data_IF_848864398436
#
_entry.id   IF_848864398436
#
_cell.length_a   1.000
_cell.length_b   1.000
_cell.length_c   1.000
_cell.angle_alpha   90.00
_cell.angle_beta   90.00
_cell.angle_gamma   90.00
#
_symmetry.space_group_name_H-M   'P 1'
#
loop_
_entity.id
_entity.type
_entity.pdbx_description
1 polymer ?
#
# COMPACT_ATOMS: atom_id res chain seq x y z
N UNK A 1 -35.62 -44.40 3.21
CA UNK A 1 -36.85 -43.66 2.57
C UNK A 1 -36.47 -42.60 3.33
N UNK A 2 -36.56 -41.41 1.90
CA UNK A 2 -36.42 -39.99 1.49
C UNK A 2 -37.14 -39.73 2.23
N UNK A 3 -37.25 -38.43 2.83
CA UNK A 3 -37.97 -37.11 2.60
C UNK A 3 -37.02 -36.27 3.14
N UNK A 4 -36.37 -35.17 2.29
CA UNK A 4 -35.67 -33.61 2.06
C UNK A 4 -36.99 -32.88 2.49
N UNK A 5 -36.06 -32.01 2.96
CA UNK A 5 -36.89 -30.11 3.27
C UNK A 5 -36.22 -29.85 4.30
N UNK A 6 -35.40 -28.32 4.45
CA UNK A 6 -35.32 -27.51 4.00
C UNK A 6 -34.63 -26.58 3.86
N UNK A 7 -33.73 -26.79 3.02
CA UNK A 7 -32.74 -25.34 2.63
C UNK A 7 -33.37 -24.15 2.65
N UNK A 8 -33.05 -23.21 4.11
CA UNK A 8 -33.20 -21.99 3.83
C UNK A 8 -32.00 -21.67 3.79
N UNK A 9 -31.38 -21.20 2.99
CA UNK A 9 -31.05 -19.77 2.25
C UNK A 9 -31.05 -18.75 2.77
N UNK A 10 -30.47 -18.29 3.50
CA UNK A 10 -30.19 -17.10 4.13
C UNK A 10 -29.33 -16.41 3.59
N UNK A 11 -29.47 -16.48 2.09
CA UNK A 11 -29.00 -15.69 1.02
C UNK A 11 -29.81 -14.71 0.07
N UNK A 12 -30.14 -14.17 1.05
CA UNK A 12 -30.82 -12.77 0.80
C UNK A 12 -31.09 -11.81 1.40
N UNK A 13 -30.87 -10.71 1.99
CA UNK A 13 -30.94 -9.24 2.15
C UNK A 13 -29.45 -9.01 3.09
N UNK A 14 -28.58 -8.93 3.01
CA UNK A 14 -27.23 -8.36 3.18
C UNK A 14 -26.53 -8.25 1.95
N UNK A 15 -26.36 -6.46 0.86
CA UNK A 15 -25.38 -6.90 -0.13
C UNK A 15 -24.40 -7.20 -0.10
N UNK A 16 -23.58 -8.20 -0.65
CA UNK A 16 -22.13 -8.73 -0.56
C UNK A 16 -21.06 -7.20 -0.30
N UNK A 17 -20.57 -6.98 0.60
CA UNK A 17 -19.79 -5.65 0.74
C UNK A 17 -18.49 -5.54 0.14
N UNK A 18 -18.60 -6.51 -0.83
CA UNK A 18 -17.81 -6.47 -1.73
C UNK A 18 -18.84 -6.18 -3.32
N UNK A 19 -19.88 -6.09 -3.14
CA UNK A 19 -20.67 -5.47 -4.27
C UNK A 19 -21.12 -4.19 -4.07
N UNK A 20 -21.20 -3.91 -2.92
CA UNK A 20 -21.26 -2.65 -2.36
C UNK A 20 -20.26 -1.59 -2.66
N UNK A 21 -18.35 -1.98 -2.48
CA UNK A 21 -17.74 -1.21 -2.80
C UNK A 21 -17.66 -1.64 -4.36
N UNK A 22 -17.74 -3.03 -4.93
CA UNK A 22 -17.39 -2.73 -6.33
C UNK A 22 -18.18 -1.57 -7.02
N UNK A 23 -19.85 -1.86 -6.67
CA UNK A 23 -20.82 -0.68 -7.35
C UNK A 23 -20.07 1.02 -6.97
N UNK A 24 -19.70 0.95 -5.84
CA UNK A 24 -18.98 2.54 -5.41
C UNK A 24 -17.65 2.96 -6.43
N UNK A 25 -16.77 1.70 -6.66
CA UNK A 25 -15.86 1.96 -7.78
C UNK A 25 -16.51 2.41 -9.02
N UNK A 26 -17.34 1.52 -9.07
CA UNK A 26 -17.79 1.64 -10.62
C UNK A 26 -18.48 3.24 -10.76
N UNK A 27 -19.21 3.78 -9.46
CA UNK A 27 -19.97 5.20 -9.65
C UNK A 27 -19.07 6.51 -9.18
N UNK A 28 -17.56 6.02 -9.09
CA UNK A 28 -16.85 7.28 -8.66
C UNK A 28 -15.42 7.03 -9.34
N UNK A 29 -15.12 7.17 -10.50
CA UNK A 29 -13.65 6.98 -11.13
C UNK A 29 -12.61 7.07 -10.13
N UNK A 30 -12.36 8.41 -9.15
CA UNK A 30 -11.69 8.39 -8.47
C UNK A 30 -11.12 7.39 -7.38
N UNK A 31 -11.82 6.38 -7.23
CA UNK A 31 -11.58 5.12 -6.17
C UNK A 31 -11.39 3.68 -6.85
N UNK A 32 -11.09 3.70 -7.99
CA UNK A 32 -10.70 2.89 -8.84
C UNK A 32 -9.13 2.09 -7.95
N UNK A 33 -8.43 2.74 -7.36
CA UNK A 33 -7.34 2.47 -7.05
C UNK A 33 -6.95 2.20 -5.63
N UNK A 34 -8.61 2.48 -5.04
CA UNK A 34 -9.52 1.92 -3.24
C UNK A 34 -8.95 0.80 -3.12
N UNK A 35 -8.21 0.34 -2.19
CA UNK A 35 -7.75 -1.09 -2.08
C UNK A 35 -9.06 -1.92 -1.25
N UNK A 36 -9.10 -3.72 -1.46
CA UNK A 36 -10.18 -4.39 -1.39
C UNK A 36 -10.08 -4.49 0.48
N UNK A 37 -8.14 -4.45 0.80
CA UNK A 37 -8.32 -4.74 2.14
C UNK A 37 -6.94 -3.51 2.70
N UNK A 38 -7.12 -2.81 3.39
CA UNK A 38 -6.16 -2.21 4.34
C UNK A 38 -5.41 -2.47 5.22
N UNK A 39 -4.25 -2.42 5.18
CA UNK A 39 -3.43 -2.92 6.52
C UNK A 39 -2.59 -1.59 6.97
N UNK A 40 -2.50 -1.71 8.22
CA UNK A 40 -2.40 -0.82 9.41
C UNK A 40 -0.81 -1.15 9.28
N UNK A 41 -0.13 0.05 9.96
CA UNK A 41 1.67 -0.41 10.51
C UNK A 41 1.20 -0.44 11.47
N UNK A 42 2.66 -1.45 11.99
CA UNK A 42 2.75 -1.85 12.81
C UNK A 42 3.03 -0.88 14.59
N UNK A 43 2.02 -0.87 14.71
CA UNK A 43 2.39 0.59 16.24
C UNK A 43 2.76 -0.34 17.13
N UNK A 44 3.34 -0.09 18.12
CA UNK A 44 3.88 -0.91 19.41
C UNK A 44 2.70 -0.53 20.23
N UNK A 45 2.62 -1.64 20.57
CA UNK A 45 0.97 -2.02 21.91
C UNK A 45 0.06 -2.54 21.20
N UNK A 46 -0.31 -2.00 19.68
CA UNK A 46 -1.54 -2.86 18.70
C UNK A 46 -0.55 -3.83 18.25
N UNK A 47 -2.19 -4.88 18.29
CA UNK A 47 -2.04 -6.07 17.68
C UNK A 47 -1.50 -6.30 16.17
N UNK A 48 -0.15 -6.77 16.19
CA UNK A 48 0.44 -6.47 14.93
C UNK A 48 -0.02 -6.73 13.85
N UNK A 49 -0.14 -6.24 12.52
CA UNK A 49 -0.32 -6.99 11.20
C UNK A 49 -1.86 -6.76 10.88
N UNK A 50 -2.79 -5.87 11.80
CA UNK A 50 -4.33 -5.91 10.99
C UNK A 50 -4.38 -5.38 10.15
N UNK A 51 -5.00 -6.23 8.89
CA UNK A 51 -5.37 -6.27 8.01
C UNK A 51 -7.19 -6.30 8.01
N UNK A 52 -7.84 -5.50 7.72
CA UNK A 52 -9.33 -5.63 6.98
C UNK A 52 -10.11 -4.95 6.16
N UNK A 53 -11.02 -5.94 5.71
CA UNK A 53 -11.65 -5.20 4.22
C UNK A 53 -12.29 -3.69 4.16
N UNK A 54 -12.09 -2.82 3.61
CA UNK A 54 -12.00 -1.50 3.41
C UNK A 54 -13.65 -1.20 3.51
N UNK A 55 -14.39 -2.17 3.14
CA UNK A 55 -16.20 -2.46 3.29
C UNK A 55 -16.38 -2.60 4.98
N UNK A 56 -15.77 -2.88 5.50
CA UNK A 56 -15.60 -3.16 7.06
C UNK A 56 -14.96 -1.86 7.82
N UNK A 57 -13.98 -0.97 7.43
CA UNK A 57 -13.17 0.38 7.81
C UNK A 57 -14.56 1.08 8.50
N UNK A 58 -14.11 1.92 9.63
CA UNK A 58 -14.88 2.83 10.45
C UNK A 58 -13.84 4.06 9.14
N UNK A 59 -14.51 5.66 9.59
CA UNK A 59 -13.89 6.41 9.13
C UNK A 59 -12.49 6.72 9.74
N UNK A 60 -12.60 6.59 10.83
CA UNK A 60 -11.29 6.09 12.39
C UNK A 60 -10.29 5.19 11.51
N UNK A 61 -10.49 4.34 11.17
CA UNK A 61 -10.12 3.12 10.21
C UNK A 61 -9.08 3.52 8.86
N UNK A 62 -9.84 4.50 8.22
CA UNK A 62 -9.89 4.87 7.32
C UNK A 62 -8.46 6.29 7.50
N UNK A 63 -8.95 6.98 8.24
CA UNK A 63 -7.67 7.75 8.76
C UNK A 63 -6.66 7.20 8.91
N UNK A 64 -6.52 6.75 9.72
CA UNK A 64 -5.17 5.49 10.22
C UNK A 64 -4.39 5.24 8.88
N UNK A 65 -5.30 4.52 7.89
CA UNK A 65 -5.04 4.06 6.74
C UNK A 65 -4.21 5.47 5.73
N UNK A 66 -4.92 6.14 5.71
CA UNK A 66 -4.32 7.45 5.15
C UNK A 66 -2.59 7.95 5.36
N UNK A 67 -2.54 7.62 6.94
CA UNK A 67 -1.45 8.49 7.44
C UNK A 67 -0.15 7.76 7.15
N UNK A 68 -0.53 5.87 7.42
CA UNK A 68 -0.01 4.66 7.08
C UNK A 68 1.01 4.61 5.52
N UNK A 69 -0.47 5.21 4.57
CA UNK A 69 -0.05 5.00 3.68
C UNK A 69 0.95 6.42 2.68
N UNK A 70 1.02 7.54 3.47
CA UNK A 70 1.38 8.47 3.40
C UNK A 70 2.89 8.75 3.96
N UNK A 71 3.16 7.31 4.83
CA UNK A 71 4.16 7.18 5.69
C UNK A 71 5.45 6.36 4.74
N UNK A 72 4.48 5.66 3.93
CA UNK A 72 5.22 4.60 3.46
C UNK A 72 5.29 4.79 1.55
N UNK A 73 4.59 6.21 1.16
CA UNK A 73 5.36 7.03 -0.22
C UNK A 73 6.29 7.43 0.35
N UNK A 74 6.29 8.72 1.51
CA UNK A 74 7.48 9.57 1.90
C UNK A 74 8.90 8.47 2.17
N UNK A 75 8.62 7.39 2.57
CA UNK A 75 9.58 6.57 2.54
C UNK A 75 10.53 5.98 1.27
N UNK A 76 9.30 5.77 0.38
CA UNK A 76 9.81 5.19 -1.30
C UNK A 76 10.19 6.85 -1.63
N UNK A 77 9.72 7.76 -1.43
CA UNK A 77 10.42 8.88 -2.45
C UNK A 77 11.43 9.53 -1.97
N UNK A 78 12.15 9.37 -0.38
CA UNK A 78 13.39 9.27 0.51
C UNK A 78 14.15 8.20 0.05
N UNK A 79 13.80 7.21 -0.32
CA UNK A 79 14.81 6.60 -1.28
C UNK A 79 14.77 7.01 -2.99
N UNK A 80 14.19 7.21 -3.17
CA UNK A 80 14.53 7.58 -4.98
C UNK A 80 15.26 8.63 -4.66
N UNK A 81 14.75 9.30 -3.54
CA UNK A 81 15.81 11.07 -3.34
C UNK A 81 17.21 10.56 -3.62
N UNK A 82 17.77 9.70 -2.41
CA UNK A 82 19.09 9.15 -2.17
C UNK A 82 19.69 8.52 -3.18
N UNK A 83 18.84 7.74 -4.00
CA UNK A 83 19.36 6.89 -5.11
C UNK A 83 19.87 8.10 -6.29
N UNK A 84 18.85 9.11 -6.86
CA UNK A 84 19.07 9.95 -7.75
C UNK A 84 20.44 10.90 -7.09
N UNK A 85 20.50 11.06 -5.71
CA UNK A 85 21.43 11.99 -5.10
C UNK A 85 23.00 10.76 -5.60
N UNK A 86 23.16 10.20 -4.74
CA UNK A 86 24.11 8.52 -5.50
C UNK A 86 24.68 8.53 -6.99
N UNK A 87 23.71 8.50 -7.52
CA UNK A 87 23.93 8.70 -8.87
C UNK A 87 24.47 9.86 -9.34
N UNK A 88 24.18 11.38 -9.51
CA UNK A 88 24.38 12.97 -9.32
C UNK A 88 26.13 12.65 -9.24
N UNK A 89 25.96 12.10 -7.68
CA UNK A 89 27.62 12.29 -7.27
C UNK A 89 28.40 11.31 -8.08
N UNK A 90 28.14 10.29 -7.83
CA UNK A 90 28.79 8.84 -9.29
C UNK A 90 29.12 9.45 -10.50
N UNK A 91 28.18 9.92 -11.09
CA UNK A 91 28.74 11.02 -12.46
C UNK A 91 29.15 12.03 -12.58
N UNK A 92 29.36 12.72 -11.42
CA UNK A 92 30.60 14.23 -11.13
C UNK A 92 31.50 13.75 -10.83
N UNK A 93 32.04 12.42 -10.58
CA UNK A 93 32.72 11.67 -10.01
C UNK A 93 33.74 11.46 -11.48
N UNK A 94 32.90 11.30 -12.72
CA UNK A 94 33.25 10.54 -13.94
C UNK A 94 32.78 9.20 -13.50
N UNK A 95 31.90 8.19 -13.43
CA UNK A 95 31.44 7.05 -13.27
C UNK A 95 30.69 7.22 -14.30
N UNK A 96 31.24 5.32 -15.00
CA UNK A 96 30.40 5.39 -16.07
C UNK A 96 29.15 3.67 -15.72
N UNK A 97 28.47 3.74 -16.45
CA UNK A 97 27.49 2.61 -16.35
C UNK A 97 27.89 1.37 -15.52
N UNK A 98 28.94 0.70 -16.10
CA UNK A 98 29.26 -0.56 -14.69
C UNK A 98 29.95 -0.48 -13.92
N UNK A 99 30.85 0.79 -13.57
CA UNK A 99 31.13 1.35 -12.33
C UNK A 99 29.97 1.15 -11.14
N UNK A 100 31.01 0.28 -9.49
CA UNK A 100 30.08 0.49 -8.16
C UNK A 100 29.99 1.77 -8.24
N UNK A 101 28.91 2.34 -7.87
CA UNK A 101 28.66 3.40 -7.87
C UNK A 101 29.15 4.30 -6.28
N UNK A 102 29.12 3.61 -5.79
CA UNK A 102 29.87 4.12 -3.94
C UNK A 102 31.17 4.47 -3.87
N UNK A 103 31.94 3.19 -4.73
CA UNK A 103 33.68 3.32 -4.82
C UNK A 103 33.36 4.76 -6.06
N UNK A 104 33.27 4.60 -6.86
CA UNK A 104 32.69 6.26 -7.54
C UNK A 104 32.93 7.24 -7.36
N UNK A 105 31.97 7.21 -6.35
CA UNK A 105 31.43 8.73 -5.66
C UNK A 105 32.37 8.94 -4.23
N UNK A 106 32.80 7.88 -4.00
CA UNK A 106 34.34 8.07 -2.84
C UNK A 106 35.31 8.93 -3.58
N UNK A 107 35.97 8.20 -4.94
CA UNK A 107 36.99 9.00 -5.24
C UNK A 107 36.99 10.25 -5.43
N UNK A 108 35.85 11.08 -5.45
CA UNK A 108 36.10 12.61 -5.90
C UNK A 108 35.94 13.36 -4.29
N UNK A 109 35.50 12.73 -3.57
CA UNK A 109 35.38 13.29 -1.97
C UNK A 109 36.82 13.07 -1.29
N UNK A 110 37.70 12.51 -1.90
CA UNK A 110 38.93 12.21 -0.84
C UNK A 110 39.86 13.10 -1.87
N UNK A 111 39.67 14.03 -2.91
CA UNK A 111 40.60 14.84 -3.78
C UNK A 111 39.80 16.26 -3.53
#
# INVERSE_FOLDING_TARGET
>A
MFILTRLISRKDEMPDQSDDLTSLRKARYTLGDLPEIITFPQQPGRDTGRSMPVAEATIDDIAFAIIAAEQESSAAYGRVAALQRLYKLTRKAGGIGTDRAVVAALKREGR
#
